data_IF_851576570379
#
_entry.id   IF_851576570379
#
_cell.length_a   1.000
_cell.length_b   1.000
_cell.length_c   1.000
_cell.angle_alpha   90.00
_cell.angle_beta   90.00
_cell.angle_gamma   90.00
#
_symmetry.space_group_name_H-M   'P 1'
#
loop_
_entity.id
_entity.type
_entity.pdbx_description
1 polymer ?
#
# COMPACT_ATOMS: atom_id res chain seq x y z
N UNK A 1 29.05 27.17 7.84
CA UNK A 1 29.12 26.60 8.75
C UNK A 1 28.20 25.18 8.75
N UNK A 2 28.17 23.89 9.33
CA UNK A 2 26.83 23.35 8.80
C UNK A 2 26.41 23.05 10.68
N UNK A 3 24.79 23.71 10.28
CA UNK A 3 23.99 23.38 11.50
C UNK A 3 24.20 22.50 12.60
N UNK A 4 24.31 22.82 13.24
CA UNK A 4 25.02 21.77 14.66
C UNK A 4 23.14 21.09 15.22
N UNK A 5 23.34 19.78 14.52
CA UNK A 5 22.25 18.85 14.74
C UNK A 5 22.24 17.83 15.52
N UNK A 6 21.40 16.85 16.29
CA UNK A 6 21.51 15.68 16.68
C UNK A 6 22.54 14.40 16.07
N UNK A 7 23.31 13.87 16.60
CA UNK A 7 24.28 12.79 16.16
C UNK A 7 25.32 13.29 14.74
N UNK A 8 25.54 14.89 14.62
CA UNK A 8 26.40 15.68 13.89
C UNK A 8 27.86 15.30 14.50
N UNK A 9 28.12 14.84 13.23
CA UNK A 9 29.80 13.88 13.22
C UNK A 9 29.92 12.59 13.70
N UNK A 10 28.57 11.62 13.62
CA UNK A 10 28.30 10.42 13.82
C UNK A 10 28.10 9.88 12.20
N UNK A 11 28.39 8.50 12.00
CA UNK A 11 27.95 7.83 10.62
C UNK A 11 26.60 7.49 10.80
N UNK A 12 26.08 8.28 9.67
CA UNK A 12 24.83 8.25 9.28
C UNK A 12 24.35 7.81 7.50
N UNK A 13 22.98 7.74 7.28
CA UNK A 13 22.71 7.26 6.35
C UNK A 13 21.90 8.47 5.90
N UNK A 14 20.64 8.20 4.65
CA UNK A 14 19.46 9.34 4.74
C UNK A 14 19.27 10.12 6.27
N UNK A 15 19.18 11.19 5.93
CA UNK A 15 18.44 11.74 7.45
C UNK A 15 17.26 12.44 6.65
N UNK A 16 16.12 13.07 6.99
CA UNK A 16 15.22 13.95 7.02
C UNK A 16 15.44 15.19 7.53
N UNK A 17 15.97 15.95 6.57
CA UNK A 17 16.51 17.54 7.17
C UNK A 17 15.15 18.47 7.07
N UNK A 18 15.33 19.28 8.63
CA UNK A 18 14.29 20.37 8.46
C UNK A 18 14.87 21.67 8.93
N UNK A 19 15.10 22.45 7.75
CA UNK A 19 15.71 23.37 8.10
C UNK A 19 15.11 24.16 9.21
N UNK A 20 14.24 24.95 8.97
CA UNK A 20 13.36 25.48 10.61
C UNK A 20 13.25 24.76 11.62
N UNK A 21 13.38 23.69 12.05
CA UNK A 21 13.73 23.02 13.02
C UNK A 21 14.83 22.69 13.96
N UNK A 22 16.01 23.42 12.49
CA UNK A 22 17.46 24.03 13.09
C UNK A 22 17.62 25.15 13.51
N UNK A 23 16.44 26.20 13.55
CA UNK A 23 16.83 27.65 13.57
C UNK A 23 17.10 28.20 12.55
N UNK A 24 17.03 27.76 11.00
CA UNK A 24 17.62 28.29 9.87
C UNK A 24 16.66 29.03 9.66
N UNK A 25 16.47 30.00 9.39
CA UNK A 25 16.18 31.68 8.20
C UNK A 25 15.91 30.98 6.62
N UNK A 26 15.00 30.66 6.17
CA UNK A 26 15.12 30.34 4.88
C UNK A 26 14.64 31.55 4.25
N UNK A 27 14.64 32.60 5.03
CA UNK A 27 14.39 34.07 4.22
C UNK A 27 15.55 34.60 4.15
N UNK A 28 16.69 34.36 4.26
CA UNK A 28 17.76 34.77 4.12
C UNK A 28 18.60 33.76 3.15
N UNK A 29 19.11 34.78 2.26
CA UNK A 29 19.25 34.18 0.46
C UNK A 29 20.86 33.93 1.42
N UNK A 30 21.63 33.87 2.88
CA UNK A 30 22.56 33.16 2.94
C UNK A 30 22.16 31.88 2.68
N UNK A 31 21.30 31.44 3.06
CA UNK A 31 20.44 29.97 3.44
C UNK A 31 20.17 29.15 2.47
N UNK A 32 20.03 29.99 1.21
CA UNK A 32 19.43 29.63 -0.04
C UNK A 32 19.73 27.86 -0.60
N UNK A 33 21.05 27.25 0.06
CA UNK A 33 21.20 25.88 -0.01
C UNK A 33 20.32 24.98 0.71
N UNK A 34 19.74 25.28 2.01
CA UNK A 34 19.17 24.76 2.78
C UNK A 34 17.32 24.70 1.84
N UNK A 35 17.16 25.57 1.21
CA UNK A 35 15.08 25.26 1.15
C UNK A 35 15.22 24.06 -0.01
N UNK A 36 14.20 23.29 0.46
CA UNK A 36 13.40 22.70 0.14
C UNK A 36 12.84 22.78 -1.20
N UNK A 37 13.19 21.53 -1.67
CA UNK A 37 12.04 21.74 -3.58
C UNK A 37 10.93 21.95 -3.31
N UNK A 38 9.79 21.33 -2.09
CA UNK A 38 8.80 21.50 -1.63
C UNK A 38 8.67 20.96 -0.77
N UNK A 39 7.23 22.26 -0.11
CA UNK A 39 7.26 21.54 1.49
C UNK A 39 8.46 22.57 2.67
N UNK A 40 8.77 21.23 3.68
CA UNK A 40 9.63 22.25 5.01
C UNK A 40 10.56 21.11 5.11
N UNK A 41 10.79 19.99 4.47
CA UNK A 41 11.95 19.20 5.01
C UNK A 41 12.28 18.42 3.00
N UNK A 42 13.64 18.29 3.30
CA UNK A 42 13.89 17.23 2.08
C UNK A 42 14.94 15.75 2.98
N UNK A 43 15.26 15.15 2.18
CA UNK A 43 16.22 13.53 2.60
C UNK A 43 17.62 13.96 2.20
N UNK A 44 18.51 14.23 3.38
CA UNK A 44 19.98 14.52 3.02
C UNK A 44 20.78 13.44 3.50
N UNK A 45 21.71 12.97 2.30
CA UNK A 45 22.99 12.23 2.95
C UNK A 45 24.34 13.38 2.68
N UNK A 46 25.00 13.21 4.40
CA UNK A 46 25.83 14.15 4.49
C UNK A 46 26.92 13.31 3.95
N UNK A 47 27.89 14.30 4.10
CA UNK A 47 29.28 13.64 3.84
C UNK A 47 29.79 12.80 4.84
N UNK A 48 30.26 11.78 4.11
CA UNK A 48 31.24 10.78 4.91
C UNK A 48 32.31 11.30 6.00
N UNK A 49 32.67 10.60 6.91
CA UNK A 49 33.56 11.25 8.05
C UNK A 49 35.02 11.22 7.44
N UNK A 50 35.24 10.14 6.32
CA UNK A 50 36.81 10.10 5.38
C UNK A 50 36.32 10.69 4.03
N UNK A 51 37.35 11.63 3.78
CA UNK A 51 38.05 11.30 2.41
C UNK A 51 38.42 10.39 1.58
N UNK A 52 38.54 9.07 2.15
CA UNK A 52 38.99 8.06 1.35
C UNK A 52 37.99 7.19 0.94
N UNK A 53 36.81 6.99 1.75
CA UNK A 53 35.25 6.18 1.76
C UNK A 53 34.79 6.47 0.93
N UNK A 54 34.40 7.69 1.03
CA UNK A 54 33.42 8.40 0.00
C UNK A 54 31.96 7.74 0.75
N UNK A 55 30.55 8.31 0.45
CA UNK A 55 29.22 7.70 0.99
C UNK A 55 28.72 6.72 0.80
N UNK A 56 28.33 5.81 1.22
CA UNK A 56 27.93 4.49 0.94
C UNK A 56 26.40 4.19 1.40
N UNK A 57 25.72 5.48 1.22
CA UNK A 57 24.76 6.26 1.97
C UNK A 57 23.20 5.47 0.68
N UNK A 58 22.14 4.63 1.64
CA UNK A 58 20.84 3.81 0.49
C UNK A 58 19.66 4.59 0.98
N UNK A 59 19.30 5.39 0.30
CA UNK A 59 17.62 5.56 0.53
C UNK A 59 16.91 4.06 -0.48
N UNK A 60 16.19 3.34 0.19
CA UNK A 60 15.31 2.43 -0.56
C UNK A 60 14.00 2.73 -0.23
N UNK A 61 13.07 2.27 -1.61
CA UNK A 61 11.58 2.62 -1.43
C UNK A 61 10.90 1.36 -0.53
N UNK A 62 10.03 1.33 -0.65
CA UNK A 62 8.79 0.58 -0.23
C UNK A 62 8.74 -0.22 -1.51
N UNK A 63 7.96 -1.24 -1.35
CA UNK A 63 8.09 -2.12 -2.36
C UNK A 63 6.79 -1.79 -3.29
N UNK A 64 7.46 -1.83 -5.07
CA UNK A 64 6.86 -1.26 -5.94
C UNK A 64 5.64 -2.53 -6.50
N UNK A 65 4.57 -1.40 -7.32
CA UNK A 65 3.90 -2.86 -8.01
C UNK A 65 4.36 -3.61 -9.23
N UNK A 66 5.62 -3.91 -9.74
CA UNK A 66 6.45 -4.82 -10.13
C UNK A 66 6.52 -4.51 -11.62
N UNK A 67 5.43 -3.31 -11.91
CA UNK A 67 5.27 -2.94 -13.36
C UNK A 67 6.67 -2.54 -13.78
N UNK A 68 6.55 -1.98 -15.09
CA UNK A 68 7.65 -0.96 -15.62
C UNK A 68 7.04 0.19 -14.98
N UNK A 69 8.09 1.14 -14.78
CA UNK A 69 7.61 2.81 -14.51
C UNK A 69 8.49 3.43 -14.32
N UNK A 70 8.25 4.31 -14.24
CA UNK A 70 9.32 5.52 -14.01
C UNK A 70 9.40 6.36 -12.77
N UNK A 71 10.40 6.53 -11.80
CA UNK A 71 10.89 6.72 -10.88
C UNK A 71 11.47 8.34 -11.12
N UNK A 72 10.51 9.29 -10.20
CA UNK A 72 11.66 10.40 -10.75
C UNK A 72 11.87 11.42 -9.53
N UNK A 73 12.81 12.10 -9.42
CA UNK A 73 13.34 12.49 -7.88
C UNK A 73 13.77 14.10 -8.23
N UNK A 74 13.92 14.77 -7.28
CA UNK A 74 14.35 16.31 -7.64
C UNK A 74 15.51 15.76 -6.29
N UNK A 75 16.77 16.04 -7.07
CA UNK A 75 17.89 16.42 -6.50
C UNK A 75 18.95 17.67 -6.97
N UNK A 76 19.70 18.22 -5.81
CA UNK A 76 20.67 19.08 -5.64
C UNK A 76 21.92 18.38 -4.52
N UNK A 77 22.97 19.06 -5.08
CA UNK A 77 24.03 19.29 -4.47
C UNK A 77 24.48 20.72 -3.50
N UNK A 78 24.21 20.10 -2.21
CA UNK A 78 24.91 21.61 -1.02
C UNK A 78 26.04 22.48 -1.48
N UNK A 79 25.76 23.07 -2.57
CA UNK A 79 27.14 23.60 -2.77
C UNK A 79 26.60 25.10 -3.90
N UNK A 80 26.83 26.16 -3.27
CA UNK A 80 26.65 27.57 -3.50
C UNK A 80 27.47 27.78 -5.06
N UNK A 81 28.60 27.30 -5.37
CA UNK A 81 29.64 27.40 -5.96
C UNK A 81 29.47 26.79 -7.35
N UNK A 82 28.46 25.44 -7.66
CA UNK A 82 28.52 24.61 -8.67
C UNK A 82 29.65 24.09 -9.09
N UNK A 83 30.69 24.06 -8.03
CA UNK A 83 31.78 22.80 -8.50
C UNK A 83 31.98 21.41 -7.71
N UNK A 84 31.37 21.73 -6.82
CA UNK A 84 30.88 20.30 -6.08
C UNK A 84 29.79 19.69 -6.17
N UNK A 85 29.23 18.68 -7.46
CA UNK A 85 28.79 17.75 -7.88
C UNK A 85 28.41 16.54 -6.84
N UNK A 86 27.50 16.67 -6.37
CA UNK A 86 27.24 14.96 -5.57
C UNK A 86 26.84 14.36 -6.55
N UNK A 87 27.34 12.93 -6.67
CA UNK A 87 26.93 11.79 -7.21
C UNK A 87 26.12 10.98 -6.42
N UNK A 88 25.25 10.10 -7.08
CA UNK A 88 24.32 9.12 -6.30
C UNK A 88 23.90 8.31 -8.02
N UNK A 89 23.90 6.89 -7.53
CA UNK A 89 23.36 6.05 -8.20
C UNK A 89 21.63 5.70 -8.35
N UNK A 90 21.41 5.20 -9.36
CA UNK A 90 19.90 4.19 -8.76
C UNK A 90 19.79 3.22 -9.38
N UNK A 91 19.48 2.03 -8.34
CA UNK A 91 19.58 0.91 -8.74
C UNK A 91 18.24 0.26 -8.40
N UNK A 92 17.98 -1.02 -8.82
CA UNK A 92 16.55 -1.91 -8.44
C UNK A 92 16.65 -3.63 -8.05
N UNK A 93 16.14 -3.91 -7.02
CA UNK A 93 16.23 -5.04 -6.77
C UNK A 93 14.43 -6.04 -7.31
N UNK A 94 14.55 -7.23 -7.79
CA UNK A 94 13.47 -8.10 -8.24
C UNK A 94 13.04 -9.09 -6.97
N UNK A 95 13.98 -9.10 -5.78
CA UNK A 95 13.75 -10.00 -4.58
C UNK A 95 13.27 -9.08 -3.14
N UNK A 96 14.62 -8.77 -2.34
CA UNK A 96 14.31 -8.05 -1.57
C UNK A 96 14.79 -6.99 -1.48
N UNK A 97 14.64 -6.03 -0.47
CA UNK A 97 14.66 -4.41 0.11
C UNK A 97 16.52 -4.54 0.88
N UNK A 98 17.25 -5.80 1.04
CA UNK A 98 18.51 -5.35 1.56
C UNK A 98 19.64 -5.26 0.29
N UNK A 99 19.94 -4.05 0.52
CA UNK A 99 21.61 -3.73 0.27
C UNK A 99 22.18 -4.85 -0.61
N UNK A 100 22.32 -5.84 -0.67
CA UNK A 100 23.09 -7.24 -1.49
C UNK A 100 21.99 -7.64 -2.82
N UNK A 101 21.01 -7.11 -2.29
CA UNK A 101 19.49 -7.67 -3.44
C UNK A 101 19.72 -6.33 -4.51
N UNK A 102 20.57 -5.74 -4.91
CA UNK A 102 20.25 -4.47 -5.46
C UNK A 102 21.61 -4.75 -6.33
N UNK A 103 21.28 -5.89 -7.66
CA UNK A 103 22.75 -6.22 -7.91
C UNK A 103 22.62 -5.47 -9.83
N UNK A 104 21.80 -4.68 -10.44
CA UNK A 104 21.36 -3.56 -11.15
C UNK A 104 21.57 -2.36 -11.04
N UNK A 105 22.46 -1.76 -11.38
CA UNK A 105 22.57 -0.40 -11.55
C UNK A 105 21.41 0.00 -13.24
N UNK A 106 20.58 1.19 -12.30
CA UNK A 106 19.65 2.26 -13.25
C UNK A 106 20.72 3.06 -14.16
N UNK A 107 21.00 3.34 -13.52
CA UNK A 107 22.10 4.57 -14.21
C UNK A 107 23.00 5.92 -12.95
N UNK A 108 24.43 6.26 -13.02
CA UNK A 108 25.13 7.21 -11.98
C UNK A 108 24.75 8.15 -12.61
N UNK A 109 24.38 9.19 -11.45
CA UNK A 109 23.95 10.31 -11.72
C UNK A 109 24.92 11.63 -10.96
N UNK A 110 25.17 12.95 -11.55
CA UNK A 110 25.92 13.52 -10.52
C UNK A 110 24.76 14.99 -10.72
N UNK A 111 24.18 15.36 -9.02
CA UNK A 111 23.38 16.50 -9.10
C UNK A 111 24.20 18.20 -8.76
N UNK A 112 23.79 18.64 -9.79
CA UNK A 112 24.52 20.27 -9.47
C UNK A 112 23.72 20.71 -8.03
N UNK A 113 24.20 22.14 -8.38
CA UNK A 113 23.50 23.58 -7.21
C UNK A 113 22.15 23.56 -7.16
N UNK A 114 21.48 23.58 -7.94
CA UNK A 114 20.19 23.17 -8.04
C UNK A 114 19.19 22.32 -8.22
N UNK A 115 17.66 22.42 -8.31
CA UNK A 115 16.83 21.57 -7.42
C UNK A 115 17.24 21.20 -9.31
N UNK A 116 17.02 19.67 -9.50
CA UNK A 116 16.91 19.30 -11.04
C UNK A 116 15.93 18.04 -10.66
N UNK A 117 14.86 17.77 -11.48
CA UNK A 117 14.49 16.55 -11.95
C UNK A 117 15.02 15.90 -12.45
N UNK A 118 15.25 14.28 -12.12
CA UNK A 118 16.06 12.79 -12.43
C UNK A 118 15.20 12.08 -12.62
N UNK A 119 15.41 11.56 -13.86
CA UNK A 119 13.99 10.36 -14.25
C UNK A 119 14.66 9.10 -14.59
N UNK A 120 13.85 8.36 -14.09
CA UNK A 120 14.54 6.03 -14.16
C UNK A 120 14.02 5.61 -14.60
N UNK A 121 13.87 5.11 -15.33
CA UNK A 121 12.82 3.97 -16.29
C UNK A 121 13.49 2.40 -15.44
N UNK A 122 12.28 1.78 -14.88
CA UNK A 122 12.65 0.59 -13.77
C UNK A 122 12.11 -0.31 -15.17
N UNK A 123 12.42 -1.63 -14.86
CA UNK A 123 11.71 -2.69 -15.93
C UNK A 123 10.57 -3.23 -15.48
N UNK A 124 9.50 -3.90 -15.57
CA UNK A 124 8.98 -4.96 -15.02
C UNK A 124 9.56 -6.29 -14.36
N UNK A 125 8.92 -6.48 -12.77
CA UNK A 125 9.73 -7.26 -12.05
C UNK A 125 10.68 -6.39 -10.95
N UNK A 126 11.06 -5.42 -11.29
CA UNK A 126 11.45 -4.48 -10.01
C UNK A 126 10.94 -4.57 -8.94
N UNK A 127 11.02 -4.71 -7.97
CA UNK A 127 10.29 -4.96 -6.63
C UNK A 127 10.48 -3.43 -5.51
N UNK A 128 12.22 -3.44 -5.78
CA UNK A 128 12.57 -2.08 -4.67
C UNK A 128 13.12 -1.12 -5.79
N UNK A 129 13.65 -0.05 -5.72
CA UNK A 129 14.63 0.53 -5.85
C UNK A 129 15.51 1.34 -4.60
N UNK A 130 16.80 1.62 -5.09
CA UNK A 130 17.55 2.35 -3.84
C UNK A 130 18.06 3.62 -4.81
N UNK A 131 18.00 4.42 -4.01
CA UNK A 131 18.79 6.05 -4.27
C UNK A 131 20.27 5.89 -3.38
N UNK A 132 21.29 5.98 -4.12
CA UNK A 132 22.55 5.23 -3.19
C UNK A 132 23.55 6.77 -3.82
N UNK A 133 23.72 7.05 -2.16
CA UNK A 133 24.84 8.15 -2.35
C UNK A 133 25.71 7.89 -2.08
N UNK A 134 26.95 7.81 -3.61
CA UNK A 134 28.37 7.65 -3.52
C UNK A 134 29.35 8.49 -4.23
N UNK A 135 28.98 10.00 -3.35
CA UNK A 135 30.04 11.14 -3.18
C UNK A 135 31.06 10.95 -2.14
N UNK A 136 32.28 11.43 -2.88
CA UNK A 136 33.43 11.65 -2.01
C UNK A 136 33.93 12.81 -2.00
N UNK A 137 34.27 13.34 -0.76
CA UNK A 137 35.06 14.35 -0.34
C UNK A 137 33.90 15.75 -0.64
N UNK A 138 32.57 15.40 -0.59
CA UNK A 138 31.73 16.13 -0.94
C UNK A 138 30.52 16.73 0.14
N UNK A 139 29.88 17.73 0.10
CA UNK A 139 28.48 18.40 1.40
C UNK A 139 27.64 16.98 1.29
N UNK A 140 27.25 17.57 0.57
CA UNK A 140 24.96 16.75 1.25
C UNK A 140 25.02 16.89 -0.01
N UNK A 141 24.56 15.41 -0.28
CA UNK A 141 23.34 15.22 -1.68
C UNK A 141 22.05 15.33 -0.54
N UNK A 142 21.08 16.05 -1.45
CA UNK A 142 19.52 17.07 -1.08
C UNK A 142 18.69 15.80 -2.30
N UNK A 143 17.97 15.17 -1.62
CA UNK A 143 16.83 14.27 -2.71
C UNK A 143 15.32 14.71 -2.15
N UNK A 144 14.74 15.48 -2.69
CA UNK A 144 12.84 15.50 -2.73
C UNK A 144 12.17 15.19 -3.78
N UNK A 145 10.38 15.08 -3.67
CA UNK A 145 9.34 14.97 -3.98
C UNK A 145 10.20 13.94 -5.06
N UNK A 146 10.16 12.44 -4.69
CA UNK A 146 10.13 11.32 -5.32
C UNK A 146 9.16 10.55 -5.33
N UNK A 147 8.70 10.36 -6.54
CA UNK A 147 7.23 9.82 -7.12
C UNK A 147 7.51 8.31 -7.86
N UNK A 148 7.19 7.60 -7.39
CA UNK A 148 7.41 6.10 -8.07
C UNK A 148 5.50 5.62 -7.81
N UNK A 149 5.14 4.31 -8.54
CA UNK A 149 3.77 3.76 -8.83
C UNK A 149 4.15 2.56 -7.41
N UNK A 150 3.81 2.59 -5.64
CA UNK A 150 4.38 1.77 -4.87
C UNK A 150 3.21 0.69 -5.10
N UNK A 151 3.70 -0.36 -5.17
CA UNK A 151 3.25 -1.76 -4.81
C UNK A 151 2.43 -2.30 -3.81
N UNK A 152 1.06 -2.57 -3.82
CA UNK A 152 0.51 -3.01 -2.78
C UNK A 152 0.77 -4.76 -2.55
N UNK A 153 0.79 -5.37 -1.34
CA UNK A 153 1.18 -6.15 -1.25
C UNK A 153 -0.30 -7.22 -2.06
N UNK A 154 -0.11 -8.03 -2.49
CA UNK A 154 -1.70 -8.70 -3.90
C UNK A 154 -1.49 -10.00 -2.35
N UNK A 155 -2.95 -9.48 -2.16
CA UNK A 155 -3.88 -10.74 -1.67
C UNK A 155 -3.67 -12.07 -1.89
N UNK A 156 -3.31 -13.16 -0.99
CA UNK A 156 -2.79 -14.37 -1.47
C UNK A 156 -3.87 -15.28 -1.36
N UNK A 157 -4.98 -14.75 -0.06
CA UNK A 157 -6.62 -15.19 0.01
C UNK A 157 -7.39 -14.17 1.20
N UNK A 158 -8.15 -14.54 0.91
CA UNK A 158 -9.32 -13.74 2.29
C UNK A 158 -10.06 -14.28 2.70
N UNK A 159 -9.77 -14.04 4.45
CA UNK A 159 -10.60 -14.60 5.36
C UNK A 159 -12.13 -14.14 5.18
N UNK A 160 -13.16 -15.12 5.46
CA UNK A 160 -14.31 -14.33 5.39
C UNK A 160 -14.90 -14.86 6.62
N UNK A 161 -15.11 -13.73 7.78
CA UNK A 161 -15.80 -13.92 9.07
C UNK A 161 -17.36 -13.41 9.10
N UNK A 162 -18.31 -14.62 9.94
CA UNK A 162 -19.39 -14.22 9.96
C UNK A 162 -19.57 -14.63 11.90
N UNK A 163 -20.17 -13.57 12.32
CA UNK A 163 -20.27 -13.05 13.80
C UNK A 163 -18.99 -12.73 14.30
N UNK A 164 -17.38 -12.56 13.71
CA UNK A 164 -16.27 -12.89 14.41
C UNK A 164 -16.02 -14.11 14.26
N UNK A 165 -16.23 -15.27 13.73
CA UNK A 165 -15.78 -16.40 13.71
C UNK A 165 -15.68 -16.88 12.17
N UNK A 166 -14.55 -17.12 11.68
CA UNK A 166 -13.80 -17.84 10.58
C UNK A 166 -14.64 -18.85 9.93
N UNK A 167 -15.55 -18.96 8.85
CA UNK A 167 -16.80 -19.34 8.17
C UNK A 167 -16.14 -19.82 6.54
N UNK A 168 -15.17 -19.12 5.95
CA UNK A 168 -14.58 -19.01 4.76
C UNK A 168 -12.95 -19.10 4.41
N UNK A 169 -11.99 -19.22 3.99
CA UNK A 169 -10.88 -18.72 3.07
C UNK A 169 -10.84 -18.79 1.11
N UNK A 170 -11.01 -18.04 0.92
CA UNK A 170 -11.50 -17.59 -0.38
C UNK A 170 -10.23 -17.33 -1.18
N UNK A 171 -9.53 -18.29 -2.02
CA UNK A 171 -7.95 -17.94 -2.87
C UNK A 171 -8.07 -16.18 -3.52
N UNK A 172 -7.48 -15.56 -4.10
CA UNK A 172 -7.15 -14.32 -4.62
C UNK A 172 -6.78 -14.86 -5.97
N UNK A 173 -7.24 -14.13 -7.00
CA UNK A 173 -8.14 -13.21 -7.38
C UNK A 173 -9.43 -13.30 -6.93
N UNK A 174 -10.52 -14.25 -6.45
CA UNK A 174 -11.86 -14.65 -5.80
C UNK A 174 -12.33 -13.44 -5.19
N UNK A 175 -13.08 -12.71 -5.46
CA UNK A 175 -13.53 -11.36 -4.77
C UNK A 175 -15.04 -11.59 -4.18
N UNK A 176 -15.70 -13.16 -4.73
CA UNK A 176 -16.83 -13.32 -4.23
C UNK A 176 -17.35 -14.43 -3.51
N UNK A 177 -17.77 -14.72 -2.31
CA UNK A 177 -18.42 -15.10 -1.40
C UNK A 177 -19.43 -15.79 -1.29
N UNK A 178 -20.51 -16.83 -1.37
CA UNK A 178 -22.22 -16.95 -1.08
C UNK A 178 -21.67 -17.78 0.15
N UNK A 179 -22.32 -17.37 1.73
CA UNK A 179 -22.25 -18.45 2.66
C UNK A 179 -24.12 -18.86 2.85
N UNK A 180 -23.83 -20.06 2.45
CA UNK A 180 -25.17 -21.00 1.96
C UNK A 180 -25.35 -21.24 3.40
N UNK A 181 -24.83 -20.82 4.40
CA UNK A 181 -24.80 -21.67 5.99
C UNK A 181 -25.59 -20.97 7.14
N UNK A 182 -25.90 -19.61 6.37
CA UNK A 182 -25.73 -18.72 7.54
C UNK A 182 -27.67 -18.88 8.05
N UNK A 183 -27.93 -19.10 9.14
CA UNK A 183 -29.13 -19.53 10.04
C UNK A 183 -29.95 -17.73 9.81
N UNK A 184 -31.01 -18.15 9.67
CA UNK A 184 -31.85 -17.00 10.04
C UNK A 184 -31.45 -16.14 11.26
N UNK A 185 -31.91 -14.44 10.78
CA UNK A 185 -31.25 -13.93 11.97
C UNK A 185 -30.76 -12.56 11.36
N UNK A 186 -30.03 -11.78 12.10
CA UNK A 186 -29.15 -10.74 11.74
C UNK A 186 -27.59 -11.15 11.99
N UNK A 187 -26.84 -11.11 10.46
CA UNK A 187 -25.89 -11.39 10.64
C UNK A 187 -24.69 -10.27 10.35
N UNK A 188 -23.36 -10.02 11.29
CA UNK A 188 -22.20 -8.92 10.73
C UNK A 188 -21.34 -10.52 10.00
N UNK A 189 -20.96 -9.27 9.19
CA UNK A 189 -19.99 -10.34 7.43
C UNK A 189 -18.37 -8.99 8.05
N UNK A 190 -17.21 -9.82 8.07
CA UNK A 190 -16.07 -8.71 7.57
C UNK A 190 -15.28 -9.61 7.37
N UNK A 191 -14.49 -8.74 6.34
CA UNK A 191 -13.30 -9.87 5.85
C UNK A 191 -12.04 -9.01 6.13
N UNK A 192 -10.40 -10.56 6.15
CA UNK A 192 -8.93 -10.01 6.13
C UNK A 192 -8.81 -10.69 4.96
N UNK A 193 -7.85 -9.84 4.47
CA UNK A 193 -6.49 -10.12 3.66
C UNK A 193 -5.77 -11.05 4.12
N UNK A 194 -5.58 -11.83 3.93
CA UNK A 194 -3.98 -12.38 3.87
C UNK A 194 -2.87 -11.85 3.07
N UNK A 195 -1.98 -11.80 3.01
CA UNK A 195 -0.84 -11.35 2.53
C UNK A 195 0.10 -12.67 3.02
N UNK A 196 1.69 -12.42 2.06
CA UNK A 196 2.96 -13.04 2.46
C UNK A 196 3.39 -12.53 3.35
N UNK A 197 3.20 -11.32 4.53
CA UNK A 197 3.96 -10.81 5.81
C UNK A 197 2.82 -10.77 6.66
N UNK A 198 1.77 -11.28 6.19
CA UNK A 198 0.66 -11.31 7.13
C UNK A 198 -1.34 -11.54 6.93
N UNK A 199 -1.88 -10.94 8.13
CA UNK A 199 -3.29 -10.76 7.65
C UNK A 199 -3.65 -9.23 8.18
N UNK A 200 -4.42 -8.63 7.37
CA UNK A 200 -4.70 -7.14 7.34
C UNK A 200 -5.65 -7.18 8.71
N UNK A 201 -5.74 -5.98 8.99
CA UNK A 201 -7.25 -5.97 10.06
C UNK A 201 -8.44 -6.14 9.18
N UNK A 202 -9.48 -6.24 10.32
CA UNK A 202 -10.97 -6.53 9.64
C UNK A 202 -11.35 -5.23 9.04
N UNK A 203 -11.92 -5.86 7.77
CA UNK A 203 -12.75 -4.65 7.09
C UNK A 203 -13.85 -4.45 7.75
N UNK A 204 -14.64 -3.33 7.49
CA UNK A 204 -15.87 -2.52 7.67
C UNK A 204 -16.73 -3.94 7.83
N UNK A 205 -17.90 -3.45 9.05
CA UNK A 205 -18.92 -4.28 8.98
C UNK A 205 -19.57 -4.34 7.78
N UNK A 206 -20.24 -5.31 7.29
CA UNK A 206 -21.32 -5.40 6.42
C UNK A 206 -22.57 -5.99 7.42
N UNK A 207 -23.96 -5.55 7.49
CA UNK A 207 -24.77 -6.31 8.57
C UNK A 207 -26.10 -6.46 7.07
N UNK A 208 -26.57 -8.49 7.34
CA UNK A 208 -27.12 -8.93 6.41
C UNK A 208 -28.33 -9.53 7.52
N UNK A 209 -29.50 -9.54 6.86
CA UNK A 209 -30.51 -10.05 7.46
C UNK A 209 -30.70 -11.09 7.06
N UNK A 210 -31.32 -12.53 6.94
CA UNK A 210 -31.31 -13.46 6.70
C UNK A 210 -32.67 -13.55 7.20
N UNK A 211 -33.83 -13.47 6.23
CA UNK A 211 -34.82 -14.07 6.22
C UNK A 211 -35.52 -15.56 6.07
N UNK A 212 -34.92 -16.34 6.59
CA UNK A 212 -34.85 -18.09 6.03
C UNK A 212 -36.41 -18.37 6.09
N UNK A 213 -36.35 -18.73 4.46
CA UNK A 213 -37.36 -20.13 4.54
C UNK A 213 -36.30 -20.98 4.45
N UNK A 214 -35.62 -21.91 5.63
CA UNK A 214 -34.01 -22.93 4.89
C UNK A 214 -34.56 -23.90 4.70
N UNK A 215 -36.17 -24.07 4.08
CA UNK A 215 -36.50 -25.85 4.36
C UNK A 215 -37.73 -25.65 3.25
N UNK A 216 -37.56 -26.47 1.91
CA UNK A 216 -38.26 -26.89 1.19
C UNK A 216 -39.36 -27.95 1.32
N UNK A 217 -40.13 -28.03 2.25
CA UNK A 217 -40.96 -29.20 2.73
C UNK A 217 -41.88 -29.47 1.13
N UNK A 218 -41.03 -30.82 0.48
CA UNK A 218 -42.37 -31.42 -0.67
C UNK A 218 -42.95 -32.05 -0.71
N UNK A 219 -44.32 -31.84 -1.22
CA UNK A 219 -45.31 -32.96 -1.34
C UNK A 219 -46.36 -32.62 -0.33
N UNK A 220 -46.83 -30.87 0.15
CA UNK A 220 -47.72 -30.65 1.07
C UNK A 220 -48.92 -30.01 -0.33
N UNK A 221 -50.09 -30.40 0.41
CA UNK A 221 -50.96 -30.17 -0.56
C UNK A 221 -51.66 -28.79 -0.05
N UNK A 222 -52.30 -27.62 -0.54
CA UNK A 222 -52.95 -26.60 -0.12
C UNK A 222 -53.99 -27.20 -0.05
N UNK A 223 -54.88 -26.93 1.19
CA UNK A 223 -56.09 -27.45 1.86
C UNK A 223 -57.11 -26.50 1.76
N UNK A 224 -56.85 -25.23 1.89
CA UNK A 224 -57.98 -24.22 2.14
C UNK A 224 -57.86 -24.30 3.74
N UNK A 225 -57.58 -24.61 4.40
CA UNK A 225 -57.66 -24.62 5.89
C UNK A 225 -56.80 -23.75 6.43
N UNK A 226 -55.82 -23.07 6.00
CA UNK A 226 -54.41 -22.32 6.49
C UNK A 226 -54.42 -21.20 4.95
N UNK A 227 -54.45 -19.96 5.38
CA UNK A 227 -53.65 -19.06 4.19
C UNK A 227 -52.51 -19.71 3.51
N UNK A 228 -52.37 -19.47 2.50
CA UNK A 228 -51.00 -19.49 1.86
C UNK A 228 -50.67 -18.67 0.43
N UNK A 229 -49.39 -18.89 0.47
CA UNK A 229 -48.67 -17.48 -0.57
C UNK A 229 -48.50 -17.76 -1.25
N UNK A 230 -48.39 -17.64 -3.11
CA UNK A 230 -46.88 -17.74 -3.86
C UNK A 230 -45.85 -16.57 -3.48
N UNK A 231 -45.03 -16.86 -3.97
CA UNK A 231 -43.45 -16.03 -4.26
C UNK A 231 -43.67 -14.62 -4.51
N UNK A 232 -45.35 -14.38 -4.84
CA UNK A 232 -45.67 -13.22 -5.23
C UNK A 232 -45.95 -12.27 -4.08
N UNK A 233 -46.81 -13.02 -3.16
CA UNK A 233 -46.98 -12.68 -1.70
C UNK A 233 -48.94 -12.57 -1.99
N UNK A 234 -49.17 -13.13 -3.47
CA UNK A 234 -50.52 -13.88 -3.74
C UNK A 234 -51.12 -14.60 -2.98
N UNK A 235 -52.24 -14.56 -2.34
CA UNK A 235 -53.24 -15.75 -1.63
C UNK A 235 -53.56 -16.85 -2.77
N UNK A 236 -53.33 -18.05 -2.49
CA UNK A 236 -53.37 -19.34 -3.39
C UNK A 236 -54.41 -20.37 -2.99
N UNK A 237 -55.34 -21.19 -3.93
CA UNK A 237 -55.78 -21.38 -3.01
C UNK A 237 -55.56 -23.26 -3.06
N UNK A 238 -56.63 -24.33 -2.75
CA UNK A 238 -56.48 -26.05 -2.85
C UNK A 238 -56.53 -25.95 -4.55
N UNK A 239 -55.27 -26.98 -4.90
CA UNK A 239 -55.14 -26.95 -6.76
C UNK A 239 -53.94 -25.90 -6.79
N UNK A 240 -53.73 -25.27 -6.04
CA UNK A 240 -52.32 -24.59 -6.88
C UNK A 240 -50.83 -25.59 -6.50
N UNK A 241 -50.57 -25.59 -8.05
CA UNK A 241 -49.47 -26.11 -8.45
C UNK A 241 -48.17 -24.91 -8.08
N UNK A 242 -47.11 -25.07 -7.30
CA UNK A 242 -45.98 -24.51 -7.19
C UNK A 242 -45.47 -24.17 -5.90
N UNK A 243 -44.61 -23.25 -5.75
CA UNK A 243 -44.05 -23.03 -4.60
C UNK A 243 -45.05 -21.75 -3.70
N UNK A 244 -44.95 -22.40 -2.67
CA UNK A 244 -46.03 -21.66 -1.61
C UNK A 244 -45.55 -21.68 0.03
N UNK A 245 -45.55 -20.26 0.35
CA UNK A 245 -45.56 -19.93 1.88
C UNK A 245 -46.66 -20.25 2.60
N UNK A 246 -46.76 -20.99 3.89
CA UNK A 246 -47.42 -20.95 4.68
C UNK A 246 -47.04 -20.92 5.85
N UNK A 247 -47.47 -20.29 7.09
CA UNK A 247 -46.74 -20.64 8.49
C UNK A 247 -45.13 -19.93 8.56
N UNK A 248 -44.91 -19.04 7.61
CA UNK A 248 -43.48 -19.04 7.45
C UNK A 248 -42.16 -20.31 6.56
N UNK A 249 -43.02 -21.12 6.08
CA UNK A 249 -41.93 -21.97 5.53
C UNK A 249 -42.45 -22.26 4.57
N UNK A 250 -41.88 -22.65 3.54
CA UNK A 250 -41.85 -22.94 2.16
C UNK A 250 -42.23 -24.83 1.51
N UNK A 251 -42.76 -24.25 0.44
CA UNK A 251 -43.19 -26.15 0.06
C UNK A 251 -43.66 -25.68 -1.19
N UNK A 252 -43.81 -27.19 -1.83
CA UNK A 252 -44.04 -27.11 -3.00
C UNK A 252 -45.13 -27.99 -3.06
N UNK A 253 -46.48 -27.24 -3.56
CA UNK A 253 -47.93 -27.74 -3.69
C UNK A 253 -47.58 -28.55 -5.42
N UNK A 254 -48.14 -30.01 -5.00
CA UNK A 254 -48.34 -30.70 -6.17
C UNK A 254 -49.85 -31.03 -6.30
#
# INVERSE_FOLDING_TARGET
MYPSFANAGKPMAYIVFNPSALGIDLTDDSNAEYVPHSGKKFAASMAADSYMNGNNDWLISEMLSGDKQTVKVFAKSFDASGNYKETFEVRYSTTGNAPENFTETVREQSAGSTWTEYSFELPAGARYFAIVCTSSNKMMLQLDDITYIKGGLSAESYNIYRDKKLIATVAAPTTKYTDTTAPEGKHIYNVTAIYSDGESALSNEASITTTGINEVVNGEKVDGNQPAYNLSGQRVGPGYRGIVIRNGRKFIAK
#
